data_IF_788360003931
#
_entry.id   IF_788360003931
#
_cell.length_a   1.000
_cell.length_b   1.000
_cell.length_c   1.000
_cell.angle_alpha   90.00
_cell.angle_beta   90.00
_cell.angle_gamma   90.00
#
_symmetry.space_group_name_H-M   'P 1'
#
loop_
_entity.id
_entity.type
_entity.pdbx_description
1 polymer ?
2 polymer ?
3 non-polymer ?
4 water ?
#
loop_
_entity_poly.entity_id
_entity_poly.type
_entity_poly.pdbx_seq_one_letter_code
_entity_poly.pdbx_strand_id
2 'polydeoxyribonucleotide' '(DT)(DA)(DA)(DT)(DA)(DT)(DT)(DA)(DC)' ?
#
# COMPACT_ATOMS: atom_id res chain seq x y z
N UNK A 1 -10.79 -0.95 -14.90
CA UNK A 1 -9.98 -0.15 -13.96
C UNK A 1 -8.58 0.15 -14.50
N UNK A 2 -8.19 1.43 -14.47
CA UNK A 2 -6.94 1.87 -15.07
C UNK A 2 -6.31 2.98 -14.23
N UNK A 3 -5.04 2.81 -13.83
CA UNK A 3 -4.28 3.89 -13.21
C UNK A 3 -2.86 3.84 -13.76
N UNK A 4 -2.32 5.01 -14.09
CA UNK A 4 -0.92 5.17 -14.48
C UNK A 4 -0.28 6.11 -13.47
N UNK A 5 0.57 5.59 -12.60
CA UNK A 5 1.09 6.45 -11.55
C UNK A 5 2.42 5.91 -11.03
N UNK A 6 3.23 6.84 -10.54
CA UNK A 6 4.48 6.51 -9.88
C UNK A 6 4.26 6.11 -8.43
N UNK A 7 3.24 6.67 -7.78
CA UNK A 7 3.02 6.52 -6.35
C UNK A 7 1.60 6.07 -6.06
N UNK A 8 1.46 4.98 -5.32
CA UNK A 8 0.15 4.42 -5.03
C UNK A 8 -0.17 4.50 -3.55
N UNK A 9 -1.42 4.84 -3.26
CA UNK A 9 -1.98 4.93 -1.92
C UNK A 9 -3.07 3.86 -1.82
N UNK A 10 -2.84 2.85 -0.98
CA UNK A 10 -3.75 1.71 -0.90
C UNK A 10 -4.39 1.65 0.48
N UNK A 11 -5.66 1.25 0.53
CA UNK A 11 -6.38 1.08 1.79
C UNK A 11 -7.11 -0.25 1.77
N UNK A 12 -6.81 -1.11 2.75
CA UNK A 12 -7.40 -2.44 2.86
C UNK A 12 -8.33 -2.50 4.07
N UNK A 13 -9.61 -2.21 3.93
CA UNK A 13 -10.50 -2.31 5.09
C UNK A 13 -10.75 -3.76 5.49
N UNK A 14 -11.11 -3.94 6.76
CA UNK A 14 -11.40 -5.26 7.34
C UNK A 14 -10.30 -6.26 7.03
N UNK A 15 -9.06 -5.87 7.26
CA UNK A 15 -7.92 -6.68 6.86
C UNK A 15 -7.15 -7.11 8.09
N UNK A 16 -6.99 -8.42 8.25
CA UNK A 16 -6.35 -9.02 9.41
C UNK A 16 -4.90 -9.42 9.17
N UNK A 17 -4.34 -9.13 8.00
CA UNK A 17 -2.92 -9.40 7.79
C UNK A 17 -2.10 -8.50 8.69
N UNK A 18 -0.98 -9.02 9.20
CA UNK A 18 -0.05 -8.13 9.87
C UNK A 18 0.56 -7.18 8.85
N UNK A 19 1.10 -6.06 9.34
CA UNK A 19 1.69 -5.11 8.41
C UNK A 19 2.92 -5.70 7.74
N UNK A 20 3.68 -6.51 8.48
CA UNK A 20 4.85 -7.17 7.93
C UNK A 20 4.46 -8.16 6.84
N UNK A 21 3.40 -8.93 7.08
CA UNK A 21 2.98 -9.92 6.10
C UNK A 21 2.42 -9.25 4.85
N UNK A 22 1.73 -8.12 5.00
CA UNK A 22 1.29 -7.40 3.81
C UNK A 22 2.48 -6.77 3.08
N UNK A 23 3.42 -6.20 3.83
CA UNK A 23 4.63 -5.68 3.20
C UNK A 23 5.35 -6.77 2.43
N UNK A 24 5.40 -7.97 2.99
CA UNK A 24 6.10 -9.06 2.33
C UNK A 24 5.44 -9.40 1.00
N UNK A 25 4.11 -9.50 0.98
CA UNK A 25 3.41 -9.86 -0.25
C UNK A 25 3.52 -8.77 -1.30
N UNK A 26 3.55 -7.50 -0.89
CA UNK A 26 3.68 -6.42 -1.86
C UNK A 26 5.09 -6.32 -2.41
N UNK A 27 6.11 -6.62 -1.58
CA UNK A 27 7.48 -6.69 -2.09
C UNK A 27 7.61 -7.72 -3.20
N UNK A 28 6.95 -8.86 -3.04
CA UNK A 28 7.09 -9.95 -3.99
C UNK A 28 6.13 -9.85 -5.18
N UNK A 29 5.37 -8.76 -5.31
CA UNK A 29 4.63 -8.53 -6.54
C UNK A 29 5.57 -8.29 -7.70
N UNK A 30 5.50 -9.17 -8.70
CA UNK A 30 6.22 -8.93 -9.94
C UNK A 30 5.53 -7.79 -10.69
N UNK A 31 6.24 -6.68 -10.78
CA UNK A 31 5.84 -5.50 -11.52
C UNK A 31 6.97 -5.15 -12.48
N UNK A 32 6.65 -4.58 -13.64
CA UNK A 32 7.73 -4.22 -14.58
C UNK A 32 8.72 -3.22 -14.00
N UNK A 33 8.24 -2.13 -13.39
CA UNK A 33 9.12 -1.13 -12.78
C UNK A 33 9.41 -1.53 -11.33
N UNK A 34 10.52 -1.03 -10.81
CA UNK A 34 10.99 -1.43 -9.49
C UNK A 34 10.32 -0.59 -8.41
N UNK A 35 10.05 -1.24 -7.28
CA UNK A 35 9.52 -0.55 -6.10
C UNK A 35 10.68 0.04 -5.31
N UNK A 36 10.64 1.35 -5.10
CA UNK A 36 11.68 2.02 -4.33
C UNK A 36 11.32 2.18 -2.86
N UNK A 37 10.03 2.08 -2.51
CA UNK A 37 9.59 2.39 -1.15
C UNK A 37 8.22 1.77 -0.92
N UNK A 38 8.08 1.03 0.18
CA UNK A 38 6.79 0.53 0.63
C UNK A 38 6.67 0.81 2.11
N UNK A 39 5.56 1.43 2.49
CA UNK A 39 5.22 1.69 3.88
C UNK A 39 3.84 1.13 4.14
N UNK A 40 3.71 0.30 5.17
CA UNK A 40 2.44 -0.30 5.54
C UNK A 40 2.16 0.03 6.99
N UNK A 41 0.94 0.50 7.28
CA UNK A 41 0.52 0.74 8.64
C UNK A 41 -0.74 -0.04 8.97
N UNK A 42 -0.89 -0.37 10.26
CA UNK A 42 -2.08 -1.03 10.77
C UNK A 42 -2.85 -0.04 11.65
N UNK A 43 -4.12 0.18 11.33
CA UNK A 43 -5.00 1.04 12.11
C UNK A 43 -6.28 0.27 12.42
N UNK A 44 -7.13 0.84 13.28
CA UNK A 44 -8.37 0.17 13.67
C UNK A 44 -9.58 0.95 13.16
N UNK A 45 -10.57 0.22 12.64
CA UNK A 45 -11.87 0.82 12.38
C UNK A 45 -12.55 1.20 13.70
N UNK A 46 -13.61 1.99 13.58
CA UNK A 46 -14.42 2.37 14.73
C UNK A 46 -14.94 1.17 15.52
N UNK A 47 -15.16 0.03 14.86
CA UNK A 47 -15.66 -1.16 15.53
C UNK A 47 -14.55 -2.07 16.06
N UNK A 48 -13.31 -1.58 16.12
CA UNK A 48 -12.20 -2.38 16.58
C UNK A 48 -11.55 -3.27 15.53
N UNK A 49 -12.16 -3.42 14.35
CA UNK A 49 -11.54 -4.22 13.29
C UNK A 49 -10.32 -3.50 12.71
N UNK A 50 -9.26 -4.22 12.40
CA UNK A 50 -8.08 -3.58 11.81
C UNK A 50 -8.26 -3.38 10.32
N UNK A 51 -7.48 -2.42 9.80
CA UNK A 51 -7.28 -2.22 8.37
C UNK A 51 -5.85 -1.75 8.16
N UNK A 52 -5.41 -1.79 6.90
CA UNK A 52 -4.07 -1.36 6.53
C UNK A 52 -4.15 -0.18 5.57
N UNK A 53 -3.11 0.65 5.61
CA UNK A 53 -2.82 1.62 4.56
C UNK A 53 -1.41 1.37 4.04
N UNK A 54 -1.22 1.58 2.74
CA UNK A 54 0.06 1.36 2.08
C UNK A 54 0.39 2.56 1.22
N UNK A 55 1.65 2.98 1.26
CA UNK A 55 2.23 3.83 0.24
C UNK A 55 3.25 2.98 -0.52
N UNK A 56 3.10 2.91 -1.84
CA UNK A 56 4.11 2.33 -2.71
C UNK A 56 4.61 3.44 -3.61
N UNK A 57 5.93 3.63 -3.63
CA UNK A 57 6.58 4.48 -4.62
C UNK A 57 7.35 3.57 -5.57
N UNK A 58 7.00 3.62 -6.86
CA UNK A 58 7.71 2.92 -7.92
C UNK A 58 8.83 3.79 -8.50
N UNK A 59 9.82 3.13 -9.11
CA UNK A 59 10.93 3.84 -9.75
C UNK A 59 10.46 4.67 -10.94
N UNK A 60 9.56 4.13 -11.75
CA UNK A 60 8.87 4.90 -12.76
C UNK A 60 7.37 4.69 -12.66
N UNK A 61 6.64 5.41 -13.51
CA UNK A 61 5.19 5.28 -13.56
C UNK A 61 4.80 3.84 -13.85
N UNK A 62 3.80 3.35 -13.11
CA UNK A 62 3.32 1.99 -13.27
C UNK A 62 1.88 2.04 -13.72
N UNK A 63 1.61 1.40 -14.85
CA UNK A 63 0.27 1.28 -15.40
C UNK A 63 -0.45 0.12 -14.72
N UNK A 64 -1.39 0.43 -13.84
CA UNK A 64 -2.24 -0.60 -13.27
C UNK A 64 -3.39 -0.86 -14.23
N UNK A 65 -3.55 -2.11 -14.65
CA UNK A 65 -4.57 -2.47 -15.63
C UNK A 65 -5.70 -3.28 -15.04
N UNK A 66 -5.64 -3.61 -13.75
CA UNK A 66 -6.46 -4.66 -13.19
C UNK A 66 -6.75 -4.33 -11.73
N UNK A 67 -8.04 -4.24 -11.40
CA UNK A 67 -8.47 -3.80 -10.08
C UNK A 67 -8.03 -4.75 -8.97
N UNK A 68 -7.60 -5.96 -9.30
CA UNK A 68 -7.26 -6.95 -8.29
C UNK A 68 -5.76 -7.19 -8.17
N UNK A 69 -4.95 -6.38 -8.85
CA UNK A 69 -3.51 -6.61 -8.87
C UNK A 69 -2.90 -6.50 -7.48
N UNK A 70 -3.52 -5.72 -6.60
CA UNK A 70 -2.98 -5.51 -5.27
C UNK A 70 -3.71 -6.32 -4.21
N UNK A 71 -4.55 -7.26 -4.61
CA UNK A 71 -5.26 -8.09 -3.65
C UNK A 71 -4.26 -8.95 -2.90
N UNK A 72 -4.47 -9.08 -1.60
CA UNK A 72 -3.58 -9.85 -0.74
C UNK A 72 -4.33 -11.07 -0.20
N UNK A 73 -3.57 -12.06 0.27
CA UNK A 73 -4.12 -13.34 0.71
C UNK A 73 -3.57 -13.68 2.08
N UNK A 74 -4.40 -14.34 2.88
CA UNK A 74 -4.02 -14.76 4.23
C UNK A 74 -3.01 -15.91 4.23
N UNK A 79 -8.97 -16.48 3.04
CA UNK A 79 -9.52 -15.15 2.74
C UNK A 79 -8.67 -14.29 1.79
N UNK A 80 -9.34 -13.37 1.11
CA UNK A 80 -8.75 -12.44 0.16
C UNK A 80 -9.07 -11.01 0.56
N UNK A 81 -8.11 -10.13 0.36
CA UNK A 81 -8.19 -8.77 0.87
C UNK A 81 -8.06 -7.79 -0.28
N UNK A 82 -9.13 -7.03 -0.52
CA UNK A 82 -9.18 -6.16 -1.68
C UNK A 82 -9.06 -4.71 -1.27
N UNK A 83 -8.12 -3.95 -1.86
CA UNK A 83 -7.93 -2.55 -1.44
C UNK A 83 -8.66 -1.53 -2.28
N UNK A 84 -8.84 -0.35 -1.70
CA UNK A 84 -9.08 0.86 -2.46
C UNK A 84 -7.74 1.31 -3.05
N UNK A 85 -7.70 1.47 -4.37
CA UNK A 85 -6.48 1.83 -5.09
C UNK A 85 -6.62 3.27 -5.57
N UNK A 86 -5.68 4.12 -5.19
CA UNK A 86 -5.63 5.48 -5.71
C UNK A 86 -4.18 5.83 -6.02
N UNK A 87 -4.00 6.72 -7.00
CA UNK A 87 -2.71 7.35 -7.20
C UNK A 87 -2.51 8.38 -6.11
N UNK A 88 -1.34 8.38 -5.48
CA UNK A 88 -1.10 9.32 -4.40
C UNK A 88 -0.95 10.72 -4.99
N UNK A 89 -1.82 11.65 -4.56
CA UNK A 89 -1.72 13.03 -5.02
C UNK A 89 -0.51 13.72 -4.41
N UNK A 90 -0.18 13.38 -3.17
CA UNK A 90 1.03 13.89 -2.52
C UNK A 90 1.67 12.74 -1.76
N UNK A 91 2.84 12.31 -2.23
CA UNK A 91 3.55 11.27 -1.51
C UNK A 91 3.86 11.68 -0.09
N UNK A 92 4.14 12.97 0.14
CA UNK A 92 4.51 13.39 1.48
C UNK A 92 3.30 13.47 2.40
N UNK A 93 2.14 13.88 1.86
CA UNK A 93 0.90 13.84 2.64
C UNK A 93 0.54 12.41 3.03
N UNK A 94 0.64 11.48 2.08
CA UNK A 94 0.33 10.08 2.37
C UNK A 94 1.32 9.50 3.36
N UNK A 95 2.62 9.76 3.17
CA UNK A 95 3.62 9.27 4.11
C UNK A 95 3.24 9.68 5.52
N UNK A 96 2.86 10.94 5.70
CA UNK A 96 2.48 11.41 7.03
C UNK A 96 1.22 10.73 7.51
N UNK A 97 0.25 10.57 6.61
CA UNK A 97 -1.02 9.96 6.96
C UNK A 97 -0.85 8.51 7.38
N UNK A 98 0.01 7.76 6.69
CA UNK A 98 0.25 6.37 7.04
C UNK A 98 1.00 6.24 8.36
N UNK A 99 1.73 7.27 8.77
CA UNK A 99 2.56 7.19 9.96
C UNK A 99 1.85 7.65 11.22
N UNK A 100 0.64 8.19 11.11
CA UNK A 100 0.10 9.03 12.18
C UNK A 100 -0.21 8.25 13.46
N UNK A 101 -0.60 6.97 13.37
CA UNK A 101 -0.96 6.23 14.58
C UNK A 101 0.18 5.36 15.10
N UNK A 102 1.34 5.38 14.44
CA UNK A 102 2.56 4.86 15.02
C UNK A 102 2.89 3.40 14.73
N UNK A 103 1.98 2.64 14.12
CA UNK A 103 2.22 1.22 13.91
C UNK A 103 2.45 0.97 12.42
N UNK A 104 3.68 1.20 11.97
CA UNK A 104 3.99 1.07 10.55
C UNK A 104 5.35 0.42 10.36
N UNK A 105 5.59 -0.06 9.14
CA UNK A 105 6.88 -0.62 8.74
C UNK A 105 7.24 -0.14 7.34
N UNK A 106 8.53 0.13 7.11
CA UNK A 106 9.06 0.65 5.85
C UNK A 106 9.95 -0.37 5.15
N UNK A 107 9.92 -0.35 3.82
CA UNK A 107 10.93 -0.98 2.99
C UNK A 107 11.46 0.06 2.02
N UNK A 108 12.77 0.04 1.77
CA UNK A 108 13.34 0.91 0.77
C UNK A 108 13.63 2.31 1.28
N UNK A 109 13.66 3.25 0.33
CA UNK A 109 14.05 4.64 0.56
C UNK A 109 12.92 5.53 0.06
N UNK A 110 12.46 6.46 0.89
CA UNK A 110 11.43 7.39 0.42
C UNK A 110 11.97 8.21 -0.75
N UNK A 111 11.10 8.51 -1.72
CA UNK A 111 11.52 9.10 -2.99
C UNK A 111 11.12 10.57 -3.14
N UNK A 112 11.94 11.28 -3.93
CA UNK A 112 12.05 12.74 -4.07
C UNK A 112 11.56 13.48 -2.85
X LIG C 1 -7.07 4.35 8.88
#
# INVERSE_FOLDING_TARGET
>A
FKIYAKNYFLTYPNCSLSKEEALSQLKNLETPTNKKYIKVCRELHENGEPHLHVLIQFEGKYQCKNQRFFDLVSPNRSAHFHPNIQAAKSSTDVKTFVEKDGDFIDFGVFQI
>C hetero
1 MN MN
#
